data_IF_276164710713
#
_entry.id   IF_276164710713
#
_cell.length_a   1.000
_cell.length_b   1.000
_cell.length_c   1.000
_cell.angle_alpha   90.00
_cell.angle_beta   90.00
_cell.angle_gamma   90.00
#
_symmetry.space_group_name_H-M   'P 1'
#
loop_
_entity.id
_entity.type
_entity.pdbx_description
1 polymer ?
#
# COMPACT_ATOMS: atom_id res chain seq x y z
N UNK A 1 -3.01 -13.64 26.86
CA UNK A 1 -4.02 -14.58 26.77
C UNK A 1 -4.20 -15.12 25.42
N UNK A 2 -5.34 -16.00 25.43
CA UNK A 2 -5.79 -16.65 23.88
C UNK A 2 -6.89 -15.46 23.39
N UNK A 3 -7.15 -14.59 24.09
CA UNK A 3 -7.85 -13.12 23.48
C UNK A 3 -7.32 -12.08 22.95
N UNK A 4 -6.08 -11.84 23.58
CA UNK A 4 -5.10 -11.13 22.84
C UNK A 4 -4.57 -11.46 21.82
N UNK A 5 -3.90 -12.82 21.65
CA UNK A 5 -3.37 -12.90 20.34
C UNK A 5 -4.88 -13.62 19.19
N UNK A 6 -6.03 -13.68 19.77
CA UNK A 6 -6.90 -13.33 18.72
C UNK A 6 -7.36 -12.06 17.84
N UNK A 7 -7.44 -10.53 19.14
CA UNK A 7 -7.39 -9.52 18.21
C UNK A 7 -6.07 -9.19 17.68
N UNK A 8 -5.05 -9.37 18.05
CA UNK A 8 -3.89 -9.36 16.97
C UNK A 8 -3.75 -9.60 15.70
N UNK A 9 -4.63 -11.04 15.49
CA UNK A 9 -4.99 -11.73 14.24
C UNK A 9 -5.30 -10.42 13.04
N UNK A 10 -6.60 -9.38 13.41
CA UNK A 10 -7.68 -8.66 12.92
C UNK A 10 -5.97 -7.12 12.28
N UNK A 11 -5.08 -7.09 12.90
CA UNK A 11 -4.32 -6.48 11.90
C UNK A 11 -3.12 -7.73 11.31
N UNK A 12 -2.86 -8.49 11.74
CA UNK A 12 -1.51 -8.88 11.07
C UNK A 12 -2.05 -9.83 9.81
N UNK A 13 -3.29 -10.48 9.76
CA UNK A 13 -3.96 -11.35 8.85
C UNK A 13 -4.26 -10.29 7.62
N UNK A 14 -5.18 -9.19 7.70
CA UNK A 14 -5.20 -8.20 6.61
C UNK A 14 -3.87 -7.56 6.39
N UNK A 15 -3.12 -7.43 7.03
CA UNK A 15 -1.55 -6.72 6.39
C UNK A 15 -0.64 -8.20 5.60
N UNK A 16 -0.54 -9.04 6.16
CA UNK A 16 -0.66 -9.55 5.02
C UNK A 16 -0.73 -10.16 4.19
N UNK A 17 -2.11 -10.23 4.11
CA UNK A 17 -3.22 -10.75 2.62
C UNK A 17 -2.86 -9.38 1.67
N UNK A 18 -2.77 -8.18 1.95
CA UNK A 18 -2.46 -7.15 1.56
C UNK A 18 -1.25 -7.11 0.63
N UNK A 19 -0.44 -7.13 1.83
CA UNK A 19 1.32 -7.56 1.11
C UNK A 19 1.69 -8.49 0.42
N UNK A 20 1.08 -9.61 0.66
CA UNK A 20 1.31 -11.08 -0.49
C UNK A 20 0.30 -11.06 -1.57
N UNK A 21 -0.90 -9.95 -1.62
CA UNK A 21 -1.41 -9.58 -3.30
C UNK A 21 -0.86 -9.41 -4.05
N UNK A 22 -0.35 -7.91 -3.39
CA UNK A 22 0.69 -6.94 -3.63
C UNK A 22 1.98 -7.26 -4.25
N UNK A 23 2.31 -8.54 -3.75
CA UNK A 23 3.79 -8.57 -4.25
C UNK A 23 3.54 -9.49 -5.44
N UNK A 24 2.47 -10.34 -5.05
CA UNK A 24 2.22 -11.73 -6.30
C UNK A 24 1.54 -10.84 -7.33
N UNK A 25 0.88 -10.02 -7.36
CA UNK A 25 0.10 -9.30 -8.93
C UNK A 25 1.82 -8.29 -9.17
N UNK A 26 2.17 -7.76 -8.70
CA UNK A 26 3.71 -6.84 -9.26
C UNK A 26 4.28 -8.40 -9.70
N UNK A 27 4.96 -9.03 -9.37
CA UNK A 27 5.84 -10.16 -9.53
C UNK A 27 5.20 -11.03 -10.96
N UNK A 28 3.53 -11.12 -10.84
CA UNK A 28 3.04 -11.71 -12.41
C UNK A 28 3.18 -10.54 -13.02
N UNK A 29 2.87 -9.33 -13.24
CA UNK A 29 3.08 -8.06 -13.98
C UNK A 29 4.50 -7.76 -14.92
N UNK A 30 5.60 -8.07 -14.19
CA UNK A 30 6.86 -8.49 -14.00
C UNK A 30 7.07 -9.27 -14.85
N UNK A 31 6.20 -10.38 -14.61
CA UNK A 31 7.25 -11.64 -15.43
C UNK A 31 6.17 -12.06 -16.92
N UNK A 32 5.12 -11.11 -16.93
CA UNK A 32 4.38 -11.36 -18.29
C UNK A 32 4.33 -10.23 -19.24
N UNK A 33 4.22 -9.09 -18.55
CA UNK A 33 3.70 -7.89 -18.98
C UNK A 33 5.20 -7.61 -20.17
N UNK A 34 4.98 -6.75 -21.19
CA UNK A 34 6.38 -6.00 -21.89
C UNK A 34 5.79 -4.56 -22.03
N UNK A 35 7.11 -3.91 -21.26
CA UNK A 35 6.63 -2.33 -21.04
C UNK A 35 6.53 -1.88 -22.41
N UNK A 36 6.93 -2.14 -23.45
CA UNK A 36 6.06 -1.30 -24.44
C UNK A 36 4.70 -1.91 -25.13
N UNK A 37 4.44 -2.87 -24.80
CA UNK A 37 3.24 -3.13 -25.40
C UNK A 37 1.90 -3.42 -24.53
N UNK A 38 1.57 -2.40 -24.02
CA UNK A 38 -0.37 -2.86 -23.06
C UNK A 38 -1.12 -3.68 -23.22
N UNK A 39 -1.75 -4.26 -22.27
CA UNK A 39 -2.29 -5.48 -22.58
C UNK A 39 -3.59 -4.96 -22.66
N UNK A 40 -5.12 -4.17 -23.61
CA UNK A 40 -5.94 -3.96 -23.52
C UNK A 40 -6.85 -4.77 -22.14
N UNK A 41 -7.69 -4.34 -21.50
CA UNK A 41 -8.75 -5.40 -20.90
C UNK A 41 -10.19 -5.09 -21.12
N UNK A 42 -10.53 -3.78 -20.46
CA UNK A 42 -12.16 -3.09 -21.11
C UNK A 42 -11.92 -1.96 -20.68
N UNK A 43 -12.70 -1.18 -22.09
CA UNK A 43 -12.75 0.40 -22.01
C UNK A 43 -11.80 0.82 -21.91
N UNK A 44 -11.03 1.68 -21.27
CA UNK A 44 -9.73 2.83 -20.98
C UNK A 44 -8.72 1.58 -19.62
N UNK A 45 -9.60 0.29 -19.45
CA UNK A 45 -8.44 -0.22 -18.41
C UNK A 45 -7.80 -1.15 -19.70
N UNK A 46 -6.20 -0.93 -18.60
CA UNK A 46 -4.75 -1.77 -19.41
C UNK A 46 -4.15 -2.06 -18.53
N UNK A 47 -3.51 -3.18 -18.83
CA UNK A 47 -2.20 -3.32 -17.56
C UNK A 47 -0.74 -2.90 -18.58
N UNK A 48 -0.34 -1.61 -18.35
CA UNK A 48 0.93 -1.72 -18.65
C UNK A 48 2.17 -1.98 -16.97
N UNK A 49 3.29 -1.89 -18.02
CA UNK A 49 4.32 -2.11 -16.91
C UNK A 49 5.39 -0.70 -16.54
N UNK A 50 5.02 -0.30 -15.70
CA UNK A 50 5.63 1.25 -15.37
C UNK A 50 6.22 0.30 -13.77
N UNK A 51 7.85 1.15 -14.23
CA UNK A 51 8.54 1.05 -12.57
C UNK A 51 9.09 2.45 -12.33
N UNK A 52 8.28 2.69 -11.06
CA UNK A 52 8.29 3.94 -10.78
C UNK A 52 9.59 4.44 -9.37
N UNK A 53 10.27 5.47 -10.08
CA UNK A 53 11.49 5.73 -9.12
C UNK A 53 11.17 6.85 -7.66
N UNK A 54 9.59 6.87 -7.60
CA UNK A 54 9.43 8.01 -6.67
C UNK A 54 8.73 9.12 -6.98
N UNK A 55 8.91 9.54 -7.96
CA UNK A 55 8.64 10.68 -8.56
C UNK A 55 7.52 11.18 -10.07
N UNK A 56 6.24 10.99 -9.56
CA UNK A 56 5.64 11.82 -10.80
C UNK A 56 6.06 12.54 -11.86
N UNK A 57 6.99 13.52 -11.53
CA UNK A 57 7.62 14.66 -11.80
C UNK A 57 8.96 14.21 -11.90
N UNK A 58 9.94 14.10 -13.08
CA UNK A 58 11.22 14.16 -13.18
C UNK A 58 12.11 15.43 -12.24
N UNK A 59 11.19 15.65 -11.27
CA UNK A 59 12.26 16.66 -9.98
C UNK A 59 12.88 15.17 -8.86
N UNK A 60 12.64 13.97 -9.07
CA UNK A 60 12.49 13.36 -7.87
C UNK A 60 13.84 11.98 -7.60
N UNK A 61 14.02 12.36 -8.76
CA UNK A 61 15.54 11.05 -8.83
C UNK A 61 16.24 10.64 -7.63
N UNK A 62 16.94 11.73 -6.78
CA UNK A 62 17.38 11.60 -5.40
C UNK A 62 16.69 12.07 -4.51
N UNK A 63 14.99 12.00 -4.50
CA UNK A 63 14.37 11.98 -3.15
C UNK A 63 13.13 10.65 -3.31
N UNK A 64 13.98 9.38 -3.67
CA UNK A 64 13.13 8.24 -3.70
C UNK A 64 14.26 7.73 -2.34
N UNK A 65 15.10 7.77 -1.74
CA UNK A 65 15.21 7.76 -0.58
C UNK A 65 14.57 8.01 0.48
N UNK A 66 14.47 9.40 0.59
CA UNK A 66 13.71 9.91 1.23
C UNK A 66 12.43 9.70 0.92
N UNK A 67 11.51 9.56 0.03
CA UNK A 67 10.08 8.89 0.03
C UNK A 67 10.40 7.39 0.58
N UNK A 68 10.65 7.05 0.91
CA UNK A 68 11.09 5.24 0.95
C UNK A 68 11.40 5.52 2.74
N UNK A 69 12.40 6.20 3.32
CA UNK A 69 12.59 6.95 4.78
C UNK A 69 10.93 7.22 5.36
N UNK A 70 10.33 7.93 4.63
CA UNK A 70 9.30 8.30 5.03
C UNK A 70 8.33 7.10 4.84
N UNK A 71 8.19 6.68 4.05
CA UNK A 71 6.89 5.56 3.95
C UNK A 71 7.38 4.48 5.43
N UNK A 72 8.87 4.16 5.47
CA UNK A 72 8.89 3.08 6.48
C UNK A 72 8.54 3.66 8.12
N UNK A 73 8.97 5.31 8.42
CA UNK A 73 8.54 5.75 9.74
C UNK A 73 7.10 6.30 9.77
N UNK A 74 6.33 6.47 8.43
CA UNK A 74 4.51 6.07 8.60
C UNK A 74 4.33 4.58 8.77
N UNK A 75 4.85 3.62 8.47
CA UNK A 75 4.38 2.02 8.47
C UNK A 75 5.11 1.36 10.22
N UNK A 76 6.19 2.11 10.64
CA UNK A 76 6.05 2.20 12.39
C UNK A 76 4.84 2.62 12.90
N UNK A 77 4.62 4.23 12.45
CA UNK A 77 3.56 4.93 13.39
C UNK A 77 2.21 4.03 12.88
N UNK A 78 1.77 3.41 11.81
CA UNK A 78 0.56 2.89 11.67
C UNK A 78 0.27 1.30 12.39
N UNK A 79 1.51 0.74 12.47
CA UNK A 79 1.57 -0.27 13.43
C UNK A 79 1.53 -0.24 14.87
N UNK A 80 2.22 0.76 15.42
CA UNK A 80 1.96 1.44 16.55
C UNK A 80 0.55 1.35 16.87
N UNK A 81 -0.29 2.43 16.23
CA UNK A 81 -1.57 2.55 16.40
C UNK A 81 -2.34 1.85 16.04
N UNK A 82 -2.35 1.09 15.49
CA UNK A 82 -3.31 -0.52 14.90
C UNK A 82 -2.58 -1.59 15.48
N UNK A 83 -1.80 -1.96 16.56
CA UNK A 83 -1.55 -2.62 17.72
C UNK A 83 -2.30 -1.80 18.99
N UNK A 84 -2.44 -0.49 18.91
CA UNK A 84 -3.21 -0.51 19.96
C UNK A 84 -4.38 -0.27 19.94
N UNK A 85 -4.84 -0.52 18.77
CA UNK A 85 -6.39 0.13 18.81
C UNK A 85 -6.94 -1.54 19.29
N UNK A 86 -8.36 -1.12 20.11
CA UNK A 86 -9.20 -1.72 21.18
C UNK A 86 -10.31 -2.27 20.32
N UNK A 87 -10.47 -1.23 19.02
CA UNK A 87 -11.82 -1.54 18.02
C UNK A 87 -11.24 -2.87 16.95
N UNK A 88 -12.18 -3.93 16.75
CA UNK A 88 -11.85 -4.84 15.83
C UNK A 88 -11.50 -4.30 14.52
N UNK A 89 -13.03 -3.55 13.69
CA UNK A 89 -13.19 -2.93 12.64
C UNK A 89 -11.84 -1.71 12.41
N UNK A 90 -11.71 -1.37 13.26
CA UNK A 90 -10.56 -0.33 12.78
C UNK A 90 -9.13 -0.92 12.93
N UNK A 91 -8.91 -1.65 14.08
CA UNK A 91 -7.49 -2.31 13.98
C UNK A 91 -7.67 -3.42 12.39
N UNK A 92 -8.34 -3.42 12.03
CA UNK A 92 -8.77 -4.90 10.65
C UNK A 92 -7.81 -3.79 9.73
N UNK A 93 -8.87 -1.98 9.20
CA UNK A 93 -8.33 -1.20 8.55
C UNK A 93 -6.68 -0.75 8.58
N UNK A 94 -6.12 -0.69 10.03
CA UNK A 94 -4.80 -0.44 10.61
C UNK A 94 -4.12 -1.21 9.39
N UNK A 95 -4.51 -2.73 9.70
CA UNK A 95 -3.80 -3.85 9.15
C UNK A 95 -3.60 -3.32 7.38
N UNK A 96 -4.77 -3.62 6.98
CA UNK A 96 -4.72 -3.27 5.10
C UNK A 96 -4.31 -2.22 4.84
N UNK A 97 -4.42 -0.95 5.32
CA UNK A 97 -3.30 0.26 5.54
C UNK A 97 -1.82 0.13 5.61
N UNK A 98 -1.52 -0.65 6.86
CA UNK A 98 -0.24 -1.00 6.98
C UNK A 98 0.42 -1.76 5.49
N UNK A 99 -0.39 -3.06 5.44
CA UNK A 99 -0.19 -3.81 4.20
C UNK A 99 0.13 -3.12 2.78
N UNK A 100 -0.11 -1.96 2.53
CA UNK A 100 -0.39 -1.12 1.48
C UNK A 100 1.02 0.04 1.59
N UNK A 101 1.35 0.27 2.41
CA UNK A 101 2.73 0.70 2.50
C UNK A 101 3.66 -0.04 2.58
N UNK A 102 3.58 -1.38 3.44
CA UNK A 102 4.67 -1.63 3.08
C UNK A 102 4.97 -2.88 1.99
N UNK A 103 3.86 -3.20 1.34
CA UNK A 103 3.70 -3.01 -0.45
C UNK A 103 4.59 -2.55 -0.78
N UNK A 104 4.80 -0.92 -1.16
CA UNK A 104 5.77 -0.44 -1.92
C UNK A 104 6.91 -0.33 -1.30
N UNK A 105 6.96 -0.06 0.43
CA UNK A 105 8.35 0.17 0.88
C UNK A 105 9.44 -1.49 0.90
N UNK A 106 8.58 -2.58 0.37
CA UNK A 106 8.86 -3.53 -0.22
C UNK A 106 9.59 -3.32 -1.69
N UNK A 107 8.97 -2.95 -2.40
CA UNK A 107 9.58 -2.60 -3.69
C UNK A 107 10.71 -1.71 -3.64
N UNK A 108 10.85 -0.56 -2.72
CA UNK A 108 12.15 0.19 -2.89
C UNK A 108 13.37 0.07 -2.12
N UNK A 109 12.67 -1.23 -0.87
CA UNK A 109 14.27 -1.90 -0.67
C UNK A 109 14.82 -2.98 -1.56
N UNK A 110 13.96 -3.84 -2.16
CA UNK A 110 14.29 -5.44 -2.71
C UNK A 110 14.31 -5.04 -4.15
N UNK A 111 13.34 -4.55 -4.51
CA UNK A 111 13.72 -4.21 -6.60
C UNK A 111 14.85 -3.48 -6.96
N UNK A 112 14.75 -3.54 -8.40
CA UNK A 112 15.75 -2.91 -9.02
C UNK A 112 15.80 -1.42 -8.88
N UNK A 113 16.91 -0.43 -8.64
CA UNK A 113 16.83 0.85 -8.38
C UNK A 113 18.55 1.27 -8.28
N UNK A 114 19.20 2.64 -7.89
CA UNK A 114 19.98 3.05 -8.19
C UNK A 114 20.90 3.14 -6.59
N UNK A 115 20.72 2.45 -5.93
CA UNK A 115 21.15 2.31 -4.55
C UNK A 115 20.14 2.04 -3.63
N UNK A 116 20.76 2.58 -2.45
CA UNK A 116 19.80 2.36 -1.24
C UNK A 116 18.85 2.97 -0.84
N UNK A 117 17.95 2.12 -0.66
CA UNK A 117 16.52 2.68 -0.24
C UNK A 117 16.00 3.22 -2.08
N UNK A 118 16.63 2.79 -3.04
CA UNK A 118 16.28 3.73 -4.20
C UNK A 118 15.52 2.65 -5.19
N UNK A 119 15.03 1.24 -4.91
CA UNK A 119 14.19 0.71 -5.74
C UNK A 119 12.88 1.16 -5.91
N UNK A 120 12.55 0.26 -7.54
CA UNK A 120 11.71 1.17 -8.34
C UNK A 120 10.24 0.40 -7.84
N UNK A 121 9.23 1.25 -7.78
CA UNK A 121 7.92 0.43 -7.29
C UNK A 121 6.91 0.01 -8.58
N UNK A 122 6.93 -1.17 -8.37
CA UNK A 122 6.39 -2.08 -9.99
C UNK A 122 4.82 -1.36 -10.12
N UNK A 123 4.13 -0.78 -11.00
CA UNK A 123 3.21 -0.08 -11.24
C UNK A 123 2.21 -0.71 -12.45
N UNK A 124 1.10 -1.35 -12.83
CA UNK A 124 0.57 -1.93 -13.89
C UNK A 124 -0.80 -1.51 -13.92
N UNK A 125 -1.32 -1.13 -13.07
CA UNK A 125 -2.96 -0.84 -13.38
C UNK A 125 -2.86 0.82 -14.03
N UNK A 126 -3.40 0.64 -15.19
CA UNK A 126 -3.67 1.81 -16.19
C UNK A 126 -5.12 1.76 -16.70
N UNK A 127 -5.50 3.28 -15.90
CA UNK A 127 -6.44 3.49 -16.65
C UNK A 127 -6.90 4.28 -17.36
N UNK A 128 -5.90 4.82 -18.02
CA UNK A 128 -5.32 6.10 -19.22
C UNK A 128 -5.84 7.45 -18.55
N UNK A 129 -6.24 7.78 -17.42
CA UNK A 129 -7.03 8.85 -17.06
C UNK A 129 -6.77 9.09 -16.11
N UNK A 130 -6.31 8.40 -14.84
CA UNK A 130 -5.77 8.34 -13.54
C UNK A 130 -3.94 7.46 -13.86
N UNK A 131 -3.06 8.13 -12.62
CA UNK A 131 -2.25 7.56 -13.01
C UNK A 131 -1.93 6.19 -12.56
N UNK A 132 -1.36 5.37 -12.89
CA UNK A 132 -0.78 4.03 -13.01
C UNK A 132 -0.42 3.46 -11.36
N UNK A 133 -1.09 2.47 -11.27
CA UNK A 133 -0.93 2.12 -9.70
C UNK A 133 -1.01 0.63 -9.55
N UNK A 134 -1.28 0.20 -8.30
CA UNK A 134 -0.92 -1.32 -8.22
C UNK A 134 -1.79 -1.82 -6.77
N UNK A 135 -1.77 -2.50 -6.73
CA UNK A 135 -2.44 -2.98 -5.50
C UNK A 135 -2.33 -2.75 -4.12
N UNK A 136 -1.09 -2.29 -3.34
CA UNK A 136 -1.09 -1.69 -2.12
C UNK A 136 -1.93 -0.24 -2.69
N UNK A 137 -1.31 0.47 -3.69
CA UNK A 137 -2.03 1.93 -3.88
C UNK A 137 -4.09 1.84 -3.55
N UNK A 138 -4.54 0.51 -4.62
CA UNK A 138 -5.79 0.33 -4.02
C UNK A 138 -6.14 -0.11 -2.30
N UNK A 139 -5.12 -0.48 -1.60
CA UNK A 139 -5.43 -0.67 -0.13
C UNK A 139 -5.25 0.01 0.65
N UNK A 140 -4.80 1.30 0.38
CA UNK A 140 -4.47 2.61 0.71
C UNK A 140 -5.61 3.55 0.15
N UNK A 141 -5.91 3.75 -0.78
CA UNK A 141 -6.99 4.60 -1.46
C UNK A 141 -7.96 4.30 -0.76
N UNK A 142 -8.92 3.12 -0.68
CA UNK A 142 -10.05 2.23 -0.08
C UNK A 142 -9.92 2.33 1.66
N UNK A 143 -8.26 1.92 2.11
CA UNK A 143 -8.16 1.55 3.37
C UNK A 143 -8.43 2.85 4.47
N UNK A 144 -7.56 3.60 4.16
CA UNK A 144 -7.53 4.94 4.88
C UNK A 144 -8.80 6.12 4.91
N UNK A 145 -9.63 6.08 3.46
CA UNK A 145 -10.51 7.04 4.25
C UNK A 145 -12.18 6.16 4.75
N UNK A 146 -11.61 4.79 4.86
CA UNK A 146 -12.75 4.21 5.68
C UNK A 146 -12.03 3.89 7.10
N UNK A 147 -10.57 3.79 7.17
CA UNK A 147 -10.20 3.87 8.56
C UNK A 147 -10.72 5.49 8.97
N UNK A 148 -10.22 6.21 8.79
CA UNK A 148 -10.87 7.96 8.95
C UNK A 148 -12.23 8.40 9.29
N UNK A 149 -13.45 7.45 8.16
CA UNK A 149 -14.72 7.87 8.78
C UNK A 149 -15.25 6.82 9.57
N UNK A 150 -14.28 5.46 9.90
CA UNK A 150 -14.56 4.73 11.10
C UNK A 150 -14.22 5.47 12.64
N UNK A 151 -13.11 6.08 12.55
CA UNK A 151 -12.62 6.94 13.33
C UNK A 151 -13.19 7.73 14.19
N UNK A 152 -13.54 8.89 13.13
CA UNK A 152 -14.51 9.67 13.25
C UNK A 152 -15.89 9.48 13.77
N UNK A 153 -16.82 8.53 13.32
CA UNK A 153 -17.66 7.54 13.74
C UNK A 153 -18.07 7.17 15.37
N UNK A 154 -16.29 6.64 15.90
CA UNK A 154 -16.70 6.50 17.10
C UNK A 154 -16.07 7.41 17.92
N UNK A 155 -15.45 8.29 17.80
CA UNK A 155 -15.10 9.87 17.91
C UNK A 155 -16.74 11.09 18.38
N UNK A 156 -17.55 10.54 17.46
CA UNK A 156 -18.48 11.42 17.44
C UNK A 156 -19.49 10.55 18.43
N UNK A 157 -19.72 8.97 18.63
CA UNK A 157 -20.79 8.47 19.55
C UNK A 157 -20.26 8.86 20.74
N UNK A 158 -18.96 8.67 20.98
CA UNK A 158 -18.62 9.05 22.06
C UNK A 158 -18.45 10.31 22.55
N UNK A 159 -19.01 11.19 22.02
CA UNK A 159 -18.99 13.16 22.23
C UNK A 159 -20.11 13.09 22.43
N UNK A 160 -21.37 12.30 22.05
CA UNK A 160 -22.57 12.16 22.09
C UNK A 160 -23.41 11.33 23.22
N UNK A 161 -23.12 10.53 23.49
CA UNK A 161 -22.71 9.47 25.02
C UNK A 161 -22.24 10.08 26.15
#
# INVERSE_FOLDING_TARGET
SKQMHKKILFFVLPSLIVLLLDQITKSIAVAKLDPNEPVELFWTLQLSLIRNPGASFSIGENLTPIIATIAIIASVIIAYFGFAEANLKIKFLFGVVFGGVVGNVVDRLFRKGDGFLSGEVVDFIDLQWWPIFNFADMALVIGLPLLLYYRYQVERDLANG
#
